data_IF_984791119888
#
_entry.id   IF_984791119888
#
_cell.length_a   1.000
_cell.length_b   1.000
_cell.length_c   1.000
_cell.angle_alpha   90.00
_cell.angle_beta   90.00
_cell.angle_gamma   90.00
#
_symmetry.space_group_name_H-M   'P 1'
#
loop_
_entity.id
_entity.type
_entity.pdbx_description
1 polymer ?
#
# COMPACT_ATOMS: atom_id res chain seq x y z
N UNK A 1 2.67 -4.02 -18.44
CA UNK A 1 3.36 -4.87 -19.48
C UNK A 1 3.50 -4.81 -21.08
N UNK A 2 2.59 -4.69 -21.27
CA UNK A 2 2.51 -4.19 -23.07
C UNK A 2 4.29 -2.64 -23.30
N UNK A 3 4.04 -1.83 -22.46
CA UNK A 3 5.05 -0.96 -22.27
C UNK A 3 6.37 -1.36 -22.64
N UNK A 4 6.41 -2.40 -21.19
CA UNK A 4 8.04 -3.17 -20.74
C UNK A 4 8.27 -3.82 -22.27
N UNK A 5 6.83 -4.61 -22.79
CA UNK A 5 7.35 -5.60 -23.89
C UNK A 5 7.95 -4.37 -24.96
N UNK A 6 6.87 -3.62 -25.00
CA UNK A 6 6.99 -2.36 -26.50
C UNK A 6 9.01 -2.33 -26.27
N UNK A 7 9.53 -1.55 -24.76
CA UNK A 7 10.84 -0.95 -24.55
C UNK A 7 11.78 -2.30 -25.08
N UNK A 8 11.36 -3.56 -24.50
CA UNK A 8 12.43 -5.10 -25.15
C UNK A 8 12.08 -5.35 -26.25
N UNK A 9 11.28 -4.89 -27.21
CA UNK A 9 11.15 -4.87 -28.95
C UNK A 9 11.62 -3.84 -29.52
N UNK A 10 11.82 -2.86 -28.79
CA UNK A 10 12.94 -1.79 -29.69
C UNK A 10 13.85 -1.01 -28.88
N UNK A 11 14.58 -2.67 -28.26
CA UNK A 11 15.63 -2.46 -27.67
C UNK A 11 17.27 -1.55 -28.50
N UNK A 12 17.27 -1.46 -29.95
CA UNK A 12 18.24 -1.40 -30.36
C UNK A 12 17.54 0.67 -30.76
N UNK A 13 16.70 0.90 -30.56
CA UNK A 13 15.86 2.01 -31.02
C UNK A 13 15.56 3.13 -29.18
N UNK A 14 15.51 2.41 -28.44
CA UNK A 14 15.17 3.08 -27.20
C UNK A 14 16.92 3.61 -26.18
N UNK A 15 16.89 4.41 -25.69
CA UNK A 15 18.02 5.00 -24.43
C UNK A 15 18.15 4.03 -23.49
N UNK A 16 19.23 3.68 -22.95
CA UNK A 16 18.61 2.88 -21.53
C UNK A 16 19.00 1.38 -21.87
N UNK A 17 19.04 0.71 -20.66
CA UNK A 17 19.42 -0.63 -20.66
C UNK A 17 17.91 -1.50 -20.23
N UNK A 18 17.28 -2.34 -21.38
CA UNK A 18 15.76 -2.62 -21.45
C UNK A 18 15.99 -3.97 -19.91
N UNK A 19 16.88 -4.34 -20.20
CA UNK A 19 17.21 -5.41 -19.10
C UNK A 19 17.01 -4.60 -17.49
N UNK A 20 17.52 -3.79 -17.45
CA UNK A 20 17.27 -3.13 -16.02
C UNK A 20 16.11 -2.06 -15.84
N UNK A 21 14.68 -2.47 -16.30
CA UNK A 21 13.30 -1.69 -16.07
C UNK A 21 12.88 -1.73 -14.37
N UNK A 22 12.92 -0.78 -14.14
CA UNK A 22 12.55 0.17 -12.88
C UNK A 22 11.03 1.02 -13.01
N UNK A 23 10.60 0.65 -12.52
CA UNK A 23 8.61 1.23 -12.24
C UNK A 23 8.63 1.91 -10.87
N UNK A 24 8.54 2.98 -10.47
CA UNK A 24 8.17 3.83 -9.43
C UNK A 24 6.69 4.73 -9.77
N UNK A 25 5.71 4.70 -8.74
CA UNK A 25 4.64 5.20 -8.63
C UNK A 25 4.23 5.28 -7.20
N UNK A 26 2.85 5.94 -6.88
CA UNK A 26 2.12 6.45 -5.92
C UNK A 26 0.89 6.05 -6.01
N UNK A 27 0.46 5.57 -4.69
CA UNK A 27 -1.48 5.22 -4.45
C UNK A 27 -1.52 4.41 -5.30
N UNK A 28 -2.59 4.80 -6.95
CA UNK A 28 -2.69 3.49 -7.37
C UNK A 28 -1.50 3.26 -8.40
N UNK A 29 -0.85 4.13 -8.79
CA UNK A 29 0.39 3.99 -9.35
C UNK A 29 1.76 3.01 -8.75
N UNK A 30 1.97 3.31 -6.97
CA UNK A 30 2.19 2.43 -6.45
C UNK A 30 2.19 1.19 -6.19
N UNK A 31 0.35 0.71 -6.73
CA UNK A 31 0.11 -0.77 -6.67
C UNK A 31 0.00 -1.03 -8.25
N UNK A 32 0.58 -0.18 -9.19
CA UNK A 32 0.81 -0.65 -10.51
C UNK A 32 2.19 -1.22 -10.63
N UNK A 33 3.19 -0.51 -9.66
CA UNK A 33 4.52 -0.53 -9.45
C UNK A 33 4.77 -1.97 -9.15
N UNK A 34 3.93 -1.93 -7.85
CA UNK A 34 4.23 -3.58 -7.07
C UNK A 34 3.29 -4.90 -8.56
N UNK A 35 2.26 -4.32 -9.18
CA UNK A 35 1.74 -5.07 -9.90
C UNK A 35 3.03 -5.82 -11.12
N UNK A 36 3.08 -4.48 -11.61
CA UNK A 36 4.41 -4.87 -12.51
C UNK A 36 5.83 -5.74 -11.78
N UNK A 37 5.69 -5.17 -10.86
CA UNK A 37 6.98 -6.70 -10.16
C UNK A 37 6.78 -7.79 -9.77
N UNK A 38 5.15 -7.80 -9.84
CA UNK A 38 4.86 -8.94 -8.82
C UNK A 38 4.52 -10.34 -10.03
N UNK A 39 4.10 -9.81 -11.03
CA UNK A 39 3.63 -10.41 -12.42
C UNK A 39 4.23 -10.65 -13.13
N UNK A 40 5.49 -10.31 -13.56
CA UNK A 40 6.81 -10.75 -14.81
C UNK A 40 6.54 -11.99 -15.43
N UNK A 41 6.11 -11.88 -16.99
CA UNK A 41 6.04 -13.38 -17.52
C UNK A 41 4.29 -13.78 -17.34
N UNK A 42 3.72 -13.43 -15.97
CA UNK A 42 2.54 -14.26 -15.80
C UNK A 42 1.59 -14.66 -17.00
N UNK A 43 1.31 -15.63 -17.01
CA UNK A 43 0.63 -16.15 -17.88
C UNK A 43 -0.61 -15.91 -18.22
N UNK A 44 -1.55 -15.62 -17.13
CA UNK A 44 -2.59 -14.99 -16.97
C UNK A 44 -3.30 -13.61 -17.66
N UNK A 45 -2.06 -12.75 -17.79
CA UNK A 45 -2.21 -11.70 -18.54
C UNK A 45 -2.04 -11.88 -20.00
N UNK A 46 -1.30 -12.90 -20.69
CA UNK A 46 -1.51 -13.67 -21.86
C UNK A 46 -2.62 -13.12 -23.05
N UNK A 47 -3.86 -13.23 -22.50
CA UNK A 47 -5.41 -13.23 -23.24
C UNK A 47 -5.03 -11.50 -23.68
N UNK A 48 -5.40 -11.22 -23.18
CA UNK A 48 -5.52 -9.72 -22.47
C UNK A 48 -4.32 -9.09 -23.30
N UNK A 49 -2.79 -9.06 -22.87
CA UNK A 49 -1.57 -8.37 -24.03
C UNK A 49 -1.87 -8.87 -25.28
N UNK A 50 -2.25 -10.03 -25.77
CA UNK A 50 -2.32 -10.51 -26.96
C UNK A 50 -3.84 -9.89 -27.81
N UNK A 51 -4.84 -9.23 -27.29
CA UNK A 51 -5.72 -8.80 -27.43
C UNK A 51 -5.48 -7.18 -28.01
N UNK A 52 -5.05 -6.91 -28.14
CA UNK A 52 -4.44 -5.22 -27.70
C UNK A 52 -3.00 -5.03 -28.06
N UNK A 53 -2.71 -6.50 -28.92
CA UNK A 53 -1.35 -6.48 -30.28
C UNK A 53 -0.01 -6.29 -29.71
N UNK A 54 -0.03 -6.53 -27.76
CA UNK A 54 1.48 -6.21 -27.45
C UNK A 54 2.15 -7.18 -28.20
N UNK A 55 3.93 -6.31 -27.95
CA UNK A 55 4.84 -7.17 -28.55
C UNK A 55 5.65 -7.92 -28.01
N UNK A 56 5.87 -9.58 -28.82
CA UNK A 56 6.65 -10.70 -28.37
C UNK A 56 7.43 -10.39 -27.99
N UNK A 57 7.16 -10.20 -26.43
CA UNK A 57 8.76 -10.08 -25.73
C UNK A 57 8.16 -10.14 -24.06
N UNK A 58 9.15 -10.77 -23.50
CA UNK A 58 8.67 -10.95 -22.00
C UNK A 58 8.64 -9.29 -21.10
N UNK A 59 7.91 -9.97 -20.00
CA UNK A 59 7.47 -8.32 -19.12
C UNK A 59 7.86 -8.24 -17.84
N UNK A 60 8.84 -8.96 -17.24
CA UNK A 60 9.38 -8.73 -15.99
C UNK A 60 10.20 -7.36 -15.64
N UNK A 61 10.62 -7.04 -14.68
CA UNK A 61 11.28 -6.02 -14.64
C UNK A 61 12.56 -6.05 -13.52
N UNK A 62 13.31 -5.34 -13.44
CA UNK A 62 14.31 -5.50 -12.53
C UNK A 62 14.42 -4.88 -11.28
N UNK A 63 13.44 -4.06 -10.96
CA UNK A 63 13.11 -3.35 -9.70
C UNK A 63 11.81 -2.30 -9.61
N UNK A 64 10.74 -2.67 -8.59
CA UNK A 64 9.74 -2.43 -8.24
C UNK A 64 10.00 -1.55 -7.03
N UNK A 65 9.73 0.53 -7.28
CA UNK A 65 9.35 1.09 -6.31
C UNK A 65 8.08 1.59 -6.24
N UNK A 66 7.33 1.37 -4.89
CA UNK A 66 6.28 1.66 -4.33
C UNK A 66 6.24 2.60 -3.45
N UNK A 67 5.09 3.76 -3.32
CA UNK A 67 5.25 4.48 -3.03
C UNK A 67 3.37 4.77 -2.14
N UNK A 68 2.88 4.51 -1.22
CA UNK A 68 1.80 4.19 -0.48
C UNK A 68 0.87 3.64 -1.48
N UNK A 69 1.35 2.29 -1.48
CA UNK A 69 1.18 1.31 -2.45
C UNK A 69 -0.74 0.83 -2.43
N UNK A 70 -1.42 1.01 -3.54
CA UNK A 70 -3.25 0.80 -2.67
C UNK A 70 -3.17 -0.76 -3.58
N UNK A 71 -3.14 -1.52 -3.00
CA UNK A 71 -3.32 -3.09 -3.21
C UNK A 71 -4.24 -4.05 -2.85
N UNK A 72 -3.75 -5.63 -2.94
CA UNK A 72 -4.68 -6.28 -1.56
C UNK A 72 -6.47 -5.91 -1.42
N UNK A 73 -6.75 -5.15 -2.62
CA UNK A 73 -8.06 -4.88 -2.20
C UNK A 73 -9.31 -5.71 -1.88
N UNK A 74 -8.88 -6.58 -1.83
CA UNK A 74 -10.46 -7.69 -0.97
C UNK A 74 -9.67 -8.16 0.25
N UNK A 75 -8.98 -7.32 0.58
CA UNK A 75 -8.60 -7.67 2.07
C UNK A 75 -8.15 -6.17 3.02
N UNK A 76 -8.44 -4.92 2.12
CA UNK A 76 -7.82 -3.51 2.55
C UNK A 76 -9.23 -3.07 3.27
N UNK A 77 -10.30 -3.03 3.19
CA UNK A 77 -11.40 -3.05 3.78
C UNK A 77 -11.46 -3.53 5.07
N UNK A 78 -10.95 -5.16 5.76
CA UNK A 78 -10.80 -5.42 7.05
C UNK A 78 -9.39 -5.18 7.80
N UNK A 79 -8.22 -4.41 6.61
CA UNK A 79 -7.14 -4.35 6.95
C UNK A 79 -7.31 -2.73 7.52
N UNK A 80 -8.22 -1.59 6.76
CA UNK A 80 -8.57 -0.56 7.50
C UNK A 80 -9.30 -0.60 8.53
N UNK A 81 -10.25 -1.42 8.74
CA UNK A 81 -10.88 -1.50 10.27
C UNK A 81 -9.70 -2.17 11.25
N UNK A 82 -9.85 -2.54 10.79
CA UNK A 82 -8.22 -3.07 11.58
C UNK A 82 -6.99 -2.44 12.63
N UNK A 83 -7.30 -1.17 11.73
CA UNK A 83 -6.28 0.08 12.57
C UNK A 83 -7.16 0.89 13.00
N UNK A 84 -8.40 1.36 12.44
CA UNK A 84 -8.84 2.57 12.64
C UNK A 84 -10.67 1.97 13.03
N UNK A 85 -10.96 1.12 13.43
CA UNK A 85 -12.36 0.86 13.79
C UNK A 85 -12.60 1.53 15.24
N UNK A 86 -11.62 1.83 16.15
CA UNK A 86 -12.10 2.51 17.00
C UNK A 86 -12.19 4.22 17.05
N UNK A 87 -11.63 4.54 15.44
CA UNK A 87 -11.91 5.98 15.45
C UNK A 87 -13.56 6.27 14.28
N UNK A 88 -14.35 6.89 15.17
CA UNK A 88 -15.42 7.15 14.75
C UNK A 88 -16.04 8.02 13.96
N UNK A 89 -15.32 9.11 13.97
CA UNK A 89 -15.04 10.28 13.11
C UNK A 89 -13.80 10.62 11.50
N UNK A 90 -14.95 10.52 10.78
CA UNK A 90 -14.14 10.48 9.41
C UNK A 90 -13.72 12.05 9.16
N UNK A 91 -12.70 12.13 9.06
CA UNK A 91 -11.92 13.57 8.73
C UNK A 91 -11.66 13.28 7.39
N UNK A 92 -12.09 14.48 6.57
CA UNK A 92 -12.26 14.19 5.36
C UNK A 92 -11.59 15.63 4.77
N UNK A 93 -11.69 16.17 3.57
CA UNK A 93 -11.15 17.43 2.68
C UNK A 93 -12.04 17.49 1.43
N UNK A 94 -13.16 18.71 1.38
CA UNK A 94 -13.57 18.42 0.12
C UNK A 94 -12.93 19.95 -0.80
N UNK A 95 -13.02 19.52 -2.28
CA UNK A 95 -12.10 20.81 -2.59
C UNK A 95 -13.54 21.19 -3.54
N UNK A 96 -13.83 22.41 -2.92
CA UNK A 96 -14.78 23.39 -4.17
C UNK A 96 -14.11 24.31 -4.64
N UNK A 97 -14.58 24.24 -6.33
CA UNK A 97 -14.02 25.49 -7.08
C UNK A 97 -15.05 26.55 -6.83
N UNK A 98 -14.04 27.94 -6.42
CA UNK A 98 -14.86 28.95 -6.44
C UNK A 98 -14.07 30.28 -7.16
N UNK A 99 -14.34 31.49 -8.10
CA UNK A 99 -14.13 32.41 -8.46
C UNK A 99 -12.64 32.59 -8.47
N UNK A 100 -12.20 32.25 -7.11
CA UNK A 100 -10.75 32.71 -6.64
C UNK A 100 -9.83 31.69 -6.66
N UNK A 101 -10.02 30.19 -6.93
CA UNK A 101 -9.17 28.91 -6.96
C UNK A 101 -9.91 27.84 -6.22
N UNK A 102 -9.76 27.12 -5.94
CA UNK A 102 -9.60 25.86 -5.34
C UNK A 102 -9.84 26.15 -3.59
N UNK A 103 -10.84 26.40 -2.73
CA UNK A 103 -11.04 25.69 -1.66
C UNK A 103 -10.53 24.89 -1.02
N UNK A 104 -10.47 24.21 -0.16
CA UNK A 104 -10.33 23.19 1.27
C UNK A 104 -11.03 23.62 2.59
N UNK A 105 -12.06 22.45 2.15
CA UNK A 105 -13.11 22.36 3.45
C UNK A 105 -13.02 21.13 3.93
N UNK A 106 -12.57 21.49 5.26
CA UNK A 106 -12.87 19.81 6.57
C UNK A 106 -14.40 19.58 6.92
N UNK A 107 -14.27 18.42 6.29
CA UNK A 107 -15.67 17.65 6.54
C UNK A 107 -15.43 16.90 7.86
N UNK A 108 -16.33 16.26 8.78
CA UNK A 108 -16.13 15.77 9.58
C UNK A 108 -17.49 15.05 9.62
N UNK A 109 -17.57 13.74 9.56
CA UNK A 109 -18.59 12.67 9.57
C UNK A 109 -18.41 12.05 10.33
N UNK A 110 -19.54 12.05 11.42
CA UNK A 110 -19.92 10.46 12.11
C UNK A 110 -20.52 9.59 11.51
N UNK A 111 -19.55 8.18 11.56
CA UNK A 111 -20.20 6.94 11.56
C UNK A 111 -21.23 6.93 12.62
N UNK A 112 -22.66 6.43 11.10
CA UNK A 112 -24.02 5.68 12.21
C UNK A 112 -23.68 4.30 12.17
N UNK A 113 -24.71 3.75 12.79
CA UNK A 113 -24.62 2.86 13.86
C UNK A 113 -24.63 1.57 12.90
N UNK A 114 -25.04 1.71 11.98
CA UNK A 114 -25.08 0.50 10.88
C UNK A 114 -23.56 0.41 10.45
N UNK A 115 -22.54 1.91 10.28
CA UNK A 115 -21.37 1.57 9.68
C UNK A 115 -20.82 0.95 10.82
N UNK A 116 -20.83 1.57 12.20
CA UNK A 116 -19.97 1.21 13.48
C UNK A 116 -19.86 -0.65 13.67
N UNK A 117 -21.51 -0.99 13.33
CA UNK A 117 -21.40 -2.41 13.21
C UNK A 117 -20.72 -3.14 12.24
N UNK A 118 -21.05 -2.58 11.31
CA UNK A 118 -19.88 -3.65 9.94
C UNK A 118 -18.47 -2.88 10.08
N UNK A 119 -17.76 -1.92 10.65
CA UNK A 119 -16.27 -1.91 10.84
C UNK A 119 -16.10 -3.09 11.86
N UNK A 120 -16.90 -3.19 12.95
CA UNK A 120 -16.39 -4.08 13.88
C UNK A 120 -16.35 -5.74 13.06
N UNK A 121 -17.44 -5.78 12.15
CA UNK A 121 -17.27 -7.18 11.81
C UNK A 121 -16.13 -7.37 10.44
N UNK A 122 -15.97 -6.05 9.62
CA UNK A 122 -14.59 -6.49 9.48
C UNK A 122 -13.30 -6.26 9.91
N UNK A 123 -13.14 -5.38 10.64
CA UNK A 123 -12.31 -5.56 11.83
C UNK A 123 -12.09 -6.85 12.22
N UNK A 124 -12.71 -7.98 12.16
CA UNK A 124 -12.71 -9.21 12.55
C UNK A 124 -12.55 -10.27 11.97
N UNK A 125 -12.33 -9.96 10.72
CA UNK A 125 -12.08 -10.87 9.19
C UNK A 125 -10.42 -10.66 9.51
N UNK A 126 -9.81 -9.76 9.57
CA UNK A 126 -8.45 -9.42 9.50
C UNK A 126 -7.72 -10.22 9.96
N UNK A 127 -7.53 -10.94 11.47
CA UNK A 127 -6.78 -12.09 11.67
C UNK A 127 -6.19 -13.11 11.07
N UNK A 128 -8.28 -13.59 10.17
CA UNK A 128 -7.73 -15.13 9.70
C UNK A 128 -6.95 -14.66 8.50
N UNK A 129 -7.10 -13.40 7.67
CA UNK A 129 -6.42 -13.23 6.82
C UNK A 129 -4.59 -13.23 7.29
N UNK A 130 -4.55 -12.68 8.06
CA UNK A 130 -2.75 -12.40 8.18
C UNK A 130 -2.57 -13.91 8.85
N UNK A 131 -3.18 -14.26 9.41
CA UNK A 131 -2.84 -16.15 9.74
C UNK A 131 -2.81 -16.75 8.96
N UNK A 132 -3.12 -16.94 7.82
CA UNK A 132 -3.03 -17.27 6.32
C UNK A 132 -1.67 -17.32 5.48
N UNK A 133 -1.40 -16.04 5.87
CA UNK A 133 -0.33 -15.73 5.13
C UNK A 133 1.28 -16.36 5.61
N UNK A 134 0.64 -16.62 7.03
CA UNK A 134 1.92 -18.00 7.47
C UNK A 134 3.18 -16.75 7.36
N UNK A 135 3.12 -15.47 7.83
CA UNK A 135 4.29 -14.49 7.55
C UNK A 135 5.32 -14.66 9.12
N UNK A 136 6.72 -14.65 8.64
CA UNK A 136 7.63 -14.39 9.32
C UNK A 136 8.71 -12.86 10.01
N UNK A 137 9.09 -12.81 10.83
CA UNK A 137 9.94 -11.59 11.46
C UNK A 137 11.28 -12.30 10.74
N UNK A 138 12.37 -11.27 11.20
CA UNK A 138 13.47 -11.68 9.80
C UNK A 138 14.34 -12.90 11.00
N UNK A 139 14.08 -13.09 12.48
CA UNK A 139 14.55 -14.22 12.50
C UNK A 139 14.10 -15.47 12.54
N UNK A 140 12.36 -15.41 11.92
CA UNK A 140 11.62 -16.77 11.77
C UNK A 140 10.55 -16.92 12.64
N UNK A 141 10.11 -16.09 13.19
CA UNK A 141 9.20 -16.41 14.25
C UNK A 141 8.00 -16.20 13.39
N UNK A 142 6.80 -16.62 13.17
CA UNK A 142 5.55 -16.49 13.09
C UNK A 142 4.79 -15.32 13.38
N UNK A 143 4.49 -14.24 12.81
CA UNK A 143 3.66 -12.90 12.86
C UNK A 143 2.07 -13.49 12.72
N UNK A 144 1.45 -13.78 13.97
CA UNK A 144 0.23 -14.08 14.17
C UNK A 144 -1.05 -13.05 14.76
N UNK A 145 -1.85 -12.99 14.38
CA UNK A 145 -2.93 -12.14 15.14
C UNK A 145 -4.25 -12.78 15.93
N UNK A 146 -4.68 -12.23 17.05
CA UNK A 146 -6.05 -13.21 17.53
C UNK A 146 -7.31 -12.46 17.03
N UNK A 147 -8.40 -12.74 17.71
CA UNK A 147 -9.52 -13.06 17.80
C UNK A 147 -9.75 -11.16 17.67
N UNK A 148 -9.25 -10.21 18.42
CA UNK A 148 -9.15 -9.13 18.59
C UNK A 148 -8.01 -8.15 18.16
N UNK A 149 -7.74 -8.76 16.60
CA UNK A 149 -6.54 -8.41 16.06
C UNK A 149 -5.17 -8.35 16.96
N UNK A 150 -5.26 -8.94 17.85
CA UNK A 150 -3.86 -8.41 18.78
C UNK A 150 -2.63 -9.34 18.81
N UNK A 151 -1.50 -8.95 19.02
CA UNK A 151 -0.71 -10.26 19.16
C UNK A 151 0.90 -9.77 17.87
N UNK A 152 1.30 -10.37 17.75
CA UNK A 152 2.75 -10.50 17.14
C UNK A 152 2.85 -9.56 15.76
N UNK A 153 2.09 -10.08 15.40
CA UNK A 153 1.96 -9.10 13.79
C UNK A 153 1.72 -7.80 14.43
N UNK A 154 0.78 -7.04 15.06
CA UNK A 154 0.70 -6.02 15.24
C UNK A 154 1.51 -5.16 15.56
N UNK A 155 2.71 -6.22 16.94
CA UNK A 155 3.74 -5.79 17.13
C UNK A 155 4.63 -5.17 16.36
N UNK A 156 4.75 -6.06 15.38
CA UNK A 156 5.59 -6.09 13.98
C UNK A 156 5.12 -4.69 13.29
N UNK A 157 4.18 -4.43 12.75
CA UNK A 157 3.78 -3.11 12.45
C UNK A 157 4.21 -2.09 13.12
N UNK A 158 3.96 -2.23 14.79
CA UNK A 158 4.18 -1.13 15.32
C UNK A 158 5.64 -0.85 15.26
N UNK A 159 6.09 -1.76 15.64
CA UNK A 159 7.85 -1.89 15.39
C UNK A 159 8.59 -0.65 14.37
N UNK A 160 7.82 -1.16 13.30
CA UNK A 160 8.09 -0.26 12.23
C UNK A 160 7.52 1.48 12.03
N UNK A 161 6.56 1.72 13.15
CA UNK A 161 6.21 3.02 13.50
C UNK A 161 7.74 3.50 14.37
N UNK A 162 7.97 2.55 15.33
CA UNK A 162 8.85 2.92 16.33
C UNK A 162 10.28 3.30 15.34
N UNK A 163 10.69 2.33 14.84
CA UNK A 163 12.01 2.48 14.15
C UNK A 163 11.88 4.15 13.52
N UNK A 164 11.02 4.67 12.95
CA UNK A 164 9.76 5.95 12.14
C UNK A 164 10.65 6.92 12.74
N UNK A 165 9.92 6.75 13.89
CA UNK A 165 10.30 7.91 15.40
C UNK A 165 11.99 8.00 16.08
N UNK A 166 12.31 6.65 16.16
CA UNK A 166 14.04 6.68 16.49
C UNK A 166 14.50 7.50 15.21
N UNK A 167 14.38 7.19 14.23
CA UNK A 167 15.12 7.48 12.88
C UNK A 167 14.60 9.59 13.27
N UNK A 168 13.44 9.58 13.29
CA UNK A 168 13.09 11.25 12.93
C UNK A 168 13.64 11.97 14.05
N UNK A 169 13.60 11.48 15.30
CA UNK A 169 14.38 11.68 16.71
C UNK A 169 15.79 11.87 15.96
N UNK A 170 16.62 11.32 15.96
CA UNK A 170 18.23 11.30 15.49
C UNK A 170 18.32 12.17 14.26
N UNK A 171 17.71 12.38 13.61
CA UNK A 171 17.98 13.40 12.70
C UNK A 171 16.87 14.64 12.16
N UNK A 172 16.74 15.47 13.12
CA UNK A 172 16.04 16.63 12.87
C UNK A 172 16.11 17.69 12.46
N UNK A 173 17.94 17.88 12.46
CA UNK A 173 18.69 19.01 11.88
C UNK A 173 18.55 18.68 10.36
N UNK A 174 18.64 17.21 10.12
CA UNK A 174 18.86 17.07 8.26
C UNK A 174 17.84 16.94 7.35
N UNK A 175 16.46 17.13 7.75
CA UNK A 175 15.13 16.94 7.51
C UNK A 175 14.39 18.35 6.92
N UNK A 176 14.92 19.34 6.81
CA UNK A 176 13.47 20.49 6.29
C UNK A 176 12.86 20.25 4.74
N UNK A 177 13.55 19.18 4.35
CA UNK A 177 11.99 19.08 2.96
C UNK A 177 11.19 18.24 3.15
N UNK A 178 11.46 17.01 4.12
CA UNK A 178 10.31 16.18 4.94
C UNK A 178 9.22 17.04 5.98
N UNK A 179 9.78 17.61 6.50
CA UNK A 179 9.35 18.62 7.38
C UNK A 179 8.62 19.32 6.22
N UNK A 180 8.66 20.58 5.87
CA UNK A 180 7.36 20.67 4.61
C UNK A 180 6.10 19.85 4.23
N UNK A 181 6.58 18.50 4.15
CA UNK A 181 5.25 17.37 3.76
C UNK A 181 4.73 17.05 4.56
N UNK A 182 5.10 17.01 6.07
CA UNK A 182 4.88 16.67 7.35
C UNK A 182 3.32 17.04 7.62
N UNK A 183 2.60 16.02 8.28
CA UNK A 183 1.08 16.12 8.78
C UNK A 183 1.28 17.25 9.60
N UNK A 184 0.48 18.65 9.94
CA UNK A 184 0.73 19.61 10.74
C UNK A 184 0.71 18.66 12.18
N UNK A 185 0.79 18.87 13.04
CA UNK A 185 1.11 18.42 14.69
C UNK A 185 1.78 17.29 14.59
N UNK A 186 2.84 16.60 13.84
CA UNK A 186 3.00 15.24 13.93
C UNK A 186 4.72 15.48 14.25
N UNK A 187 4.84 16.66 14.39
CA UNK A 187 6.45 16.63 15.27
C UNK A 187 7.02 15.96 16.58
N UNK A 188 7.93 14.89 16.18
CA UNK A 188 8.31 14.01 17.08
C UNK A 188 8.01 14.47 19.03
N UNK A 189 8.84 15.40 18.74
CA UNK A 189 8.77 16.28 20.54
C UNK A 189 7.60 17.01 20.92
N UNK A 190 5.96 16.64 20.23
CA UNK A 190 4.73 16.36 20.53
C UNK A 190 4.23 15.53 20.89
N UNK A 191 4.75 14.12 20.52
CA UNK A 191 4.34 13.26 21.09
C UNK A 191 4.00 12.23 22.39
N UNK A 192 2.59 12.40 22.85
CA UNK A 192 2.79 11.74 24.20
C UNK A 192 2.25 10.17 24.13
N UNK A 193 2.22 9.87 23.03
CA UNK A 193 1.98 8.67 22.77
C UNK A 193 3.36 7.45 22.72
N UNK A 194 4.47 8.10 22.38
CA UNK A 194 5.45 7.16 22.48
C UNK A 194 6.53 7.74 23.55
N UNK A 195 6.94 6.44 23.80
CA UNK A 195 7.96 6.94 25.14
C UNK A 195 9.05 6.20 24.56
N UNK A 196 10.54 7.26 24.76
CA UNK A 196 11.57 7.37 24.61
C UNK A 196 12.40 7.35 25.70
N UNK A 197 13.48 6.47 25.53
CA UNK A 197 15.07 5.97 26.24
C UNK A 197 16.37 6.64 25.43
N UNK A 198 15.93 8.20 25.99
CA UNK A 198 17.22 8.65 24.88
C UNK A 198 16.23 9.30 23.44
N UNK A 199 17.07 8.54 22.56
CA UNK A 199 16.65 8.97 21.04
C UNK A 199 16.14 8.12 20.81
N UNK A 200 16.11 6.59 21.14
CA UNK A 200 15.45 5.28 20.87
C UNK A 200 13.87 5.42 21.61
N UNK A 201 12.74 5.28 20.59
CA UNK A 201 11.70 5.08 20.70
C UNK A 201 11.41 3.49 21.09
N UNK A 202 11.36 3.36 22.37
CA UNK A 202 11.06 1.98 22.79
C UNK A 202 9.11 1.36 22.70
N UNK A 203 8.57 2.22 23.02
CA UNK A 203 7.14 2.05 23.20
C UNK A 203 5.59 3.55 22.80
N UNK A 204 4.80 2.57 21.96
CA UNK A 204 3.99 3.35 21.32
C UNK A 204 2.20 2.97 21.42
N UNK A 205 1.57 3.89 22.33
CA UNK A 205 -0.06 3.62 22.63
C UNK A 205 -0.35 4.12 20.73
N UNK A 206 -1.01 2.62 20.16
CA UNK A 206 -1.11 2.89 19.34
C UNK A 206 -2.61 3.09 19.22
N UNK A 207 -3.38 3.30 20.22
CA UNK A 207 -4.69 3.75 19.99
C UNK A 207 -4.93 5.18 19.70
N UNK A 208 -3.94 5.96 20.91
CA UNK A 208 -3.85 7.16 20.90
C UNK A 208 -3.21 7.65 19.60
N UNK A 209 -2.28 6.79 19.05
CA UNK A 209 -1.03 7.34 17.17
C UNK A 209 -2.32 7.31 16.47
N UNK A 210 -3.51 6.29 16.45
CA UNK A 210 -4.16 6.50 15.28
C UNK A 210 -5.09 7.59 15.61
N UNK A 211 -5.98 7.66 16.74
CA UNK A 211 -6.51 9.00 17.02
C UNK A 211 -5.83 10.54 16.58
N UNK A 212 -4.30 10.08 16.81
CA UNK A 212 -3.88 11.40 16.17
C UNK A 212 -3.49 11.52 14.72
N UNK A 213 -3.87 10.58 13.72
CA UNK A 213 -3.59 10.28 12.51
C UNK A 213 -4.67 10.40 12.48
N UNK A 214 -6.30 9.99 12.29
CA UNK A 214 -7.41 10.11 12.20
C UNK A 214 -7.85 9.66 11.27
N UNK A 215 -9.38 9.30 11.23
CA UNK A 215 -10.14 8.27 10.08
C UNK A 215 -10.14 9.41 9.28
N UNK A 216 -10.12 9.02 7.90
CA UNK A 216 -10.68 9.65 6.50
C UNK A 216 -11.66 8.74 5.78
N UNK A 217 -11.85 7.75 5.84
CA UNK A 217 -12.58 6.94 5.03
C UNK A 217 -13.86 6.57 5.55
N UNK A 218 -15.40 6.01 5.40
CA UNK A 218 -16.10 5.76 5.25
C UNK A 218 -15.94 4.31 5.57
N UNK A 219 -17.03 3.17 5.77
CA UNK A 219 -17.11 1.77 5.83
C UNK A 219 -18.11 1.11 5.01
N UNK A 220 -17.80 0.46 4.13
CA UNK A 220 -15.86 -0.13 3.93
C UNK A 220 -15.60 1.34 3.37
N UNK A 221 -13.93 1.27 3.39
CA UNK A 221 -12.80 2.17 2.74
C UNK A 221 -12.78 2.37 1.92
N UNK A 222 -13.49 0.67 1.14
CA UNK A 222 -12.57 0.50 -0.50
C UNK A 222 -13.87 0.07 -1.52
N UNK A 223 -14.75 -0.61 -0.70
CA UNK A 223 -15.28 -1.33 -1.40
C UNK A 223 -17.45 -1.15 -1.38
N UNK A 224 -17.28 0.29 -1.12
CA UNK A 224 -18.51 0.92 -1.13
C UNK A 224 -19.59 0.57 -1.38
N UNK A 225 -20.29 0.23 -0.22
CA UNK A 225 -22.11 -0.44 -0.56
C UNK A 225 -23.24 0.43 -1.74
N UNK A 226 -22.32 1.79 -1.97
CA UNK A 226 -22.72 2.27 -3.02
C UNK A 226 -22.17 2.15 -4.63
N UNK A 227 -21.12 1.70 -4.24
CA UNK A 227 -20.55 1.54 -5.63
C UNK A 227 -19.70 2.96 -5.32
N UNK A 228 -19.75 4.03 -4.73
CA UNK A 228 -19.02 5.25 -5.29
C UNK A 228 -17.49 6.01 -4.99
N UNK A 229 -16.88 4.39 -4.73
CA UNK A 229 -15.36 4.20 -4.85
C UNK A 229 -15.01 4.13 -6.15
N UNK A 230 -13.55 4.87 -6.16
CA UNK A 230 -12.93 4.77 -7.36
C UNK A 230 -12.08 3.07 -7.79
N UNK A 231 -12.16 2.73 -6.71
CA UNK A 231 -11.88 0.92 -6.70
C UNK A 231 -13.21 0.64 -7.24
N UNK A 232 -14.39 0.53 -6.87
CA UNK A 232 -15.58 0.04 -7.47
C UNK A 232 -15.31 0.56 -8.89
N UNK A 233 -15.08 1.24 -9.70
CA UNK A 233 -14.72 1.88 -10.99
C UNK A 233 -13.72 0.43 -11.64
N UNK A 234 -12.83 0.69 -10.81
CA UNK A 234 -11.44 -0.02 -10.86
C UNK A 234 -11.85 -1.50 -11.52
N UNK A 235 -12.61 -2.45 -10.78
CA UNK A 235 -13.71 -3.31 -11.04
C UNK A 235 -14.66 -3.33 -11.73
N UNK A 236 -15.26 -2.31 -12.64
CA UNK A 236 -16.08 -2.03 -13.69
C UNK A 236 -15.56 -2.95 -15.07
N UNK A 237 -16.22 -3.21 -15.69
CA UNK A 237 -16.05 -3.00 -17.48
C UNK A 237 -16.60 -2.20 -18.12
N UNK A 238 -16.41 -2.51 -20.05
CA UNK A 238 -17.14 -1.60 -20.68
C UNK A 238 -18.95 -1.54 -20.96
N UNK A 239 -19.39 -2.87 -19.49
CA UNK A 239 -20.86 -2.82 -19.87
C UNK A 239 -21.30 -2.47 -18.17
N UNK A 240 -20.77 -2.46 -17.55
CA UNK A 240 -21.07 -2.01 -15.94
C UNK A 240 -19.59 -1.64 -14.93
N UNK A 241 -20.06 0.05 -15.19
CA UNK A 241 -19.13 0.69 -15.12
C UNK A 241 -18.56 0.30 -13.54
N UNK A 242 -19.29 0.05 -12.81
CA UNK A 242 -18.68 -0.52 -11.18
C UNK A 242 -19.30 -2.03 -11.21
N UNK A 243 -18.24 -2.32 -9.93
CA UNK A 243 -18.61 -3.71 -9.58
C UNK A 243 -17.95 -3.71 -8.17
N UNK A 244 -18.70 -4.50 -7.32
CA UNK A 244 -17.98 -5.00 -5.66
C UNK A 244 -17.19 -6.04 -6.20
N UNK A 245 -15.87 -5.99 -5.01
CA UNK A 245 -14.91 -7.23 -5.36
C UNK A 245 -14.64 -7.56 -4.14
N UNK A 246 -15.29 -7.63 -2.87
CA UNK A 246 -16.03 -8.32 -1.92
C UNK A 246 -16.98 -8.92 -1.60
N UNK A 247 -17.21 -10.35 -1.15
CA UNK A 247 -18.12 -10.81 -0.28
C UNK A 247 -19.29 -10.07 0.47
N UNK A 248 -18.05 -9.58 1.27
CA UNK A 248 -18.49 -8.69 2.58
C UNK A 248 -19.73 -8.04 1.61
N UNK A 249 -19.00 -6.72 0.94
CA UNK A 249 -19.60 -5.85 0.06
C UNK A 249 -20.95 -5.34 -0.39
N UNK A 250 -20.75 -7.25 -1.51
CA UNK A 250 -21.40 -7.67 -2.15
C UNK A 250 -22.61 -8.02 -1.29
N UNK A 251 -23.14 -8.52 -0.20
CA UNK A 251 -23.98 -8.88 0.85
C UNK A 251 -24.41 -8.02 1.57
N UNK A 252 -23.83 -6.64 1.83
CA UNK A 252 -24.40 -5.68 2.34
C UNK A 252 -24.72 -4.62 1.31
N UNK A 253 -24.57 -4.61 0.12
CA UNK A 253 -24.84 -4.03 -1.17
C UNK A 253 -26.56 -3.30 -0.55
N UNK A 254 -26.05 -1.93 -1.36
CA UNK A 254 -27.43 -0.94 -0.76
C UNK A 254 -27.90 -1.23 -2.08
N UNK A 255 -27.20 -1.76 -3.73
CA UNK A 255 -27.83 -1.57 -4.47
C UNK A 255 -28.00 -3.03 -5.25
N UNK A 256 -28.63 -3.10 -6.34
CA UNK A 256 -28.76 -4.25 -6.98
C UNK A 256 -27.32 -3.84 -7.82
N UNK A 257 -26.69 -4.79 -7.50
CA UNK A 257 -25.41 -5.13 -7.95
C UNK A 257 -24.60 -5.99 -8.44
N UNK A 258 -23.43 -6.09 -9.31
CA UNK A 258 -22.68 -7.48 -9.48
C UNK A 258 -21.24 -7.37 -9.02
N UNK A 259 -21.10 -8.68 -8.84
CA UNK A 259 -19.80 -8.99 -8.00
C UNK A 259 -18.63 -9.13 -9.59
N UNK A 260 -17.44 -8.62 -9.35
CA UNK A 260 -16.54 -8.65 -10.33
C UNK A 260 -16.08 -10.24 -10.34
N UNK A 261 -15.34 -10.06 -11.54
CA UNK A 261 -15.19 -11.48 -12.04
C UNK A 261 -13.81 -12.20 -10.97
N UNK A 262 -13.75 -13.28 -10.49
CA UNK A 262 -12.44 -13.93 -9.23
C UNK A 262 -11.12 -13.78 -10.18
N UNK A 263 -11.15 -14.11 -11.44
CA UNK A 263 -9.93 -13.86 -12.01
C UNK A 263 -9.53 -12.21 -12.41
N UNK A 264 -10.44 -11.26 -12.34
CA UNK A 264 -9.72 -10.12 -12.34
C UNK A 264 -9.55 -9.71 -10.87
N UNK A 265 -10.57 -9.93 -10.07
CA UNK A 265 -9.79 -9.55 -8.47
C UNK A 265 -8.26 -10.29 -8.29
N UNK A 266 -8.13 -11.44 -8.73
CA UNK A 266 -6.68 -11.98 -8.78
C UNK A 266 -5.85 -10.92 -9.78
N UNK A 267 -5.72 -10.76 -10.62
CA UNK A 267 -5.36 -10.18 -11.25
C UNK A 267 -4.54 -9.16 -11.18
N UNK A 268 -5.45 -7.92 -10.26
CA UNK A 268 -5.11 -7.16 -9.88
C UNK A 268 -4.47 -7.24 -8.10
N UNK A 269 -4.33 -8.63 -7.24
CA UNK A 269 -3.33 -8.47 -6.54
C UNK A 269 -1.89 -9.40 -6.59
N UNK A 270 -1.23 -8.20 -6.25
CA UNK A 270 0.36 -8.57 -6.25
C UNK A 270 0.38 -10.28 -5.47
N UNK A 271 -0.14 -10.20 -4.31
CA UNK A 271 0.08 -10.52 -3.34
C UNK A 271 0.25 -12.60 -3.47
N UNK A 272 -1.01 -13.13 -4.49
CA UNK A 272 -0.80 -14.34 -4.80
C UNK A 272 -0.07 -14.93 -5.91
N UNK A 273 0.54 -13.72 -6.38
CA UNK A 273 2.05 -14.08 -7.53
C UNK A 273 2.73 -14.23 -6.63
N UNK A 274 3.05 -13.51 -5.52
CA UNK A 274 4.43 -13.41 -5.12
C UNK A 274 4.33 -14.85 -4.11
N UNK A 275 3.13 -15.81 -3.69
CA UNK A 275 3.25 -16.85 -3.20
C UNK A 275 3.32 -17.91 -3.56
N UNK A 276 2.96 -17.45 -4.72
CA UNK A 276 2.60 -19.06 -5.75
C UNK A 276 4.15 -19.13 -6.56
N UNK A 277 4.83 -18.03 -6.90
CA UNK A 277 5.84 -18.46 -7.51
C UNK A 277 6.00 -19.18 -9.04
N UNK A 278 4.91 -18.78 -9.46
CA UNK A 278 4.79 -19.06 -10.98
C UNK A 278 5.13 -18.04 -12.18
N UNK A 279 6.02 -17.12 -11.92
CA UNK A 279 6.03 -15.78 -12.64
C UNK A 279 7.39 -15.28 -12.26
N UNK A 280 7.83 -14.58 -12.43
CA UNK A 280 9.06 -13.55 -12.77
C UNK A 280 9.33 -12.52 -11.61
N UNK A 281 8.75 -12.53 -10.86
CA UNK A 281 9.25 -11.48 -9.30
C UNK A 281 10.88 -11.37 -9.48
N UNK A 282 10.24 -9.27 -9.65
CA UNK A 282 11.78 -8.50 -9.39
C UNK A 282 11.99 -8.55 -8.17
N UNK A 283 13.68 -8.97 -8.24
CA UNK A 283 14.31 -9.36 -7.16
C UNK A 283 14.90 -8.01 -6.25
N UNK A 284 14.36 -6.61 -6.80
CA UNK A 284 14.70 -5.79 -5.78
C UNK A 284 13.46 -4.89 -5.63
N UNK A 285 12.92 -4.36 -4.33
CA UNK A 285 12.23 -3.42 -3.70
C UNK A 285 12.51 -2.26 -2.98
N UNK A 286 11.46 -1.24 -3.47
CA UNK A 286 11.29 -0.20 -2.50
C UNK A 286 10.61 0.02 -2.12
N UNK A 287 9.73 0.03 -0.74
CA UNK A 287 8.60 0.47 -0.24
C UNK A 287 8.52 1.39 0.87
N UNK A 288 7.82 2.73 0.49
CA UNK A 288 7.76 3.47 1.15
C UNK A 288 6.39 3.85 1.62
N UNK A 289 5.70 4.04 2.91
CA UNK A 289 4.44 4.29 3.15
C UNK A 289 4.30 5.15 3.94
N UNK A 290 3.59 6.57 4.08
CA UNK A 290 3.57 7.57 5.33
C UNK A 290 3.31 6.85 6.66
N UNK A 291 3.96 7.25 7.92
CA UNK A 291 3.51 6.67 8.81
C UNK A 291 2.32 7.18 9.55
N UNK A 292 1.69 8.75 8.75
CA UNK A 292 0.49 9.46 8.91
C UNK A 292 -0.49 8.97 7.84
N UNK A 293 -0.04 8.06 7.07
CA UNK A 293 -0.71 7.86 6.18
C UNK A 293 -2.50 7.35 6.72
N UNK A 294 -3.76 7.68 6.19
CA UNK A 294 -4.66 7.44 6.55
C UNK A 294 -5.90 7.51 5.55
N UNK A 295 -5.09 7.26 4.83
CA UNK A 295 -5.61 6.26 3.05
C UNK A 295 -6.02 4.96 3.62
N UNK A 296 -4.88 4.12 3.51
CA UNK A 296 -4.48 3.16 3.44
C UNK A 296 -3.93 2.23 5.26
N UNK A 297 -4.50 1.27 5.43
CA UNK A 297 -3.84 0.81 6.26
C UNK A 297 -2.16 0.14 6.34
N UNK A 298 -1.62 0.97 7.27
CA UNK A 298 -0.11 0.46 7.65
C UNK A 298 -0.04 -1.20 7.38
N UNK A 299 -0.97 -2.12 7.95
CA UNK A 299 -0.42 -3.50 7.82
C UNK A 299 -0.75 -3.78 6.19
N UNK A 300 -1.22 -3.34 5.20
CA UNK A 300 -1.22 -3.72 3.58
C UNK A 300 0.20 -3.46 2.90
N UNK A 301 0.97 -2.23 3.07
CA UNK A 301 2.53 -1.77 2.90
C UNK A 301 3.30 -3.02 3.73
N UNK A 302 3.20 -3.09 5.06
CA UNK A 302 3.93 -4.16 5.68
C UNK A 302 3.55 -6.12 5.31
N UNK A 303 2.75 -6.28 4.89
CA UNK A 303 2.46 -7.77 4.45
C UNK A 303 3.19 -7.87 2.97
N UNK A 304 3.01 -6.94 2.24
CA UNK A 304 3.58 -6.60 0.87
C UNK A 304 5.24 -6.92 1.49
N UNK A 305 5.94 -6.45 2.02
CA UNK A 305 7.26 -5.94 2.56
C UNK A 305 7.94 -7.62 2.63
N UNK A 306 6.90 -7.92 4.20
CA UNK A 306 7.51 -8.51 4.90
C UNK A 306 6.96 -10.28 3.98
N UNK A 307 6.08 -10.46 3.06
CA UNK A 307 5.75 -11.75 2.22
C UNK A 307 7.46 -11.68 1.31
N UNK A 308 7.39 -10.44 0.82
CA UNK A 308 8.73 -10.39 -0.33
C UNK A 308 9.96 -10.94 0.63
N UNK A 309 10.34 -10.25 1.37
CA UNK A 309 11.17 -10.74 2.12
C UNK A 309 11.32 -12.24 2.52
N UNK A 310 10.20 -12.79 3.00
CA UNK A 310 10.22 -14.07 3.36
C UNK A 310 10.45 -14.90 2.34
N UNK A 311 10.04 -14.34 0.89
CA UNK A 311 10.45 -15.37 -0.42
C UNK A 311 11.87 -15.28 -0.66
N UNK A 312 12.76 -14.30 0.27
CA UNK A 312 14.13 -13.99 -0.35
C UNK A 312 14.22 -12.54 -1.67
N UNK A 313 13.57 -12.15 -1.35
CA UNK A 313 13.78 -10.62 -2.11
C UNK A 313 14.53 -9.67 -1.54
N UNK A 314 14.73 -8.94 -2.34
CA UNK A 314 15.77 -7.51 -1.53
C UNK A 314 14.60 -6.85 -1.59
N UNK A 315 14.17 -6.07 0.14
CA UNK A 315 13.36 -5.16 0.27
C UNK A 315 14.18 -3.98 1.04
N UNK A 316 13.73 -3.06 0.50
CA UNK A 316 13.80 -1.78 1.28
C UNK A 316 12.70 -0.93 1.43
N UNK A 317 12.34 -1.32 2.76
CA UNK A 317 10.89 -0.74 3.28
C UNK A 317 11.04 0.14 4.63
N UNK A 318 10.34 1.35 4.61
CA UNK A 318 10.14 2.20 5.91
C UNK A 318 8.26 2.83 5.75
N UNK A 319 8.46 3.13 7.17
CA UNK A 319 7.06 4.20 7.13
C UNK A 319 7.26 5.44 7.92
N UNK A 320 8.13 6.64 6.41
CA UNK A 320 8.85 7.75 7.19
C UNK A 320 7.80 8.42 7.98
N UNK A 321 8.32 9.25 8.60
CA UNK A 321 7.28 10.09 10.04
C UNK A 321 6.93 11.18 9.71
N UNK A 322 5.85 11.09 10.16
CA UNK A 322 4.85 12.58 9.61
C UNK A 322 4.25 12.40 8.47
N UNK A 323 4.82 12.15 7.32
CA UNK A 323 4.18 11.71 5.65
C UNK A 323 2.71 11.10 5.94
N UNK A 324 1.61 12.06 5.13
CA UNK A 324 0.83 11.12 4.77
C UNK A 324 0.70 10.59 3.75
N UNK A 325 -0.52 10.22 2.69
CA UNK A 325 -0.56 9.35 1.56
C UNK A 325 0.01 10.42 0.74
N UNK A 326 1.53 9.94 0.36
CA UNK A 326 2.59 11.34 -0.67
C UNK A 326 3.45 10.25 -1.31
N UNK A 327 4.29 10.19 -2.03
CA UNK A 327 5.19 10.01 -2.85
C UNK A 327 6.16 11.33 -3.37
N UNK A 328 7.30 10.62 -3.92
CA UNK A 328 8.42 11.12 -4.43
C UNK A 328 9.19 12.22 -3.71
N UNK A 329 8.85 12.33 -1.83
CA UNK A 329 9.15 13.04 -1.43
C UNK A 329 10.98 12.99 -0.90
N UNK A 330 11.55 11.50 -1.13
CA UNK A 330 12.51 11.69 -1.17
C UNK A 330 13.16 11.11 -2.34
N UNK A 331 13.46 12.16 -3.39
CA UNK A 331 14.02 11.35 -5.20
C UNK A 331 15.54 11.35 -5.29
N UNK A 332 16.37 11.85 -3.61
CA UNK A 332 17.75 11.67 -3.77
C UNK A 332 17.40 9.99 -3.32
N UNK A 333 17.30 9.88 -2.37
CA UNK A 333 17.28 8.55 -1.72
C UNK A 333 16.71 7.66 -2.83
N UNK A 334 16.00 7.94 -3.72
CA UNK A 334 15.43 7.07 -5.12
C UNK A 334 16.27 6.55 -6.11
N UNK A 335 16.88 7.92 -6.15
CA UNK A 335 18.14 7.61 -7.26
C UNK A 335 19.43 7.17 -6.61
N UNK A 336 19.65 7.47 -5.90
CA UNK A 336 21.01 6.66 -4.93
C UNK A 336 20.49 5.30 -4.97
N UNK A 337 19.37 4.23 -4.94
CA UNK A 337 19.02 3.64 -4.43
C UNK A 337 19.49 2.53 -5.77
N UNK A 338 18.51 3.63 -6.85
CA UNK A 338 19.10 2.84 -8.75
C UNK A 338 20.27 2.82 -8.84
N UNK A 339 20.84 3.68 -8.50
CA UNK A 339 22.38 3.72 -8.78
C UNK A 339 23.36 2.38 -8.29
N UNK A 340 22.98 1.90 -6.77
CA UNK A 340 23.70 1.03 -6.52
C UNK A 340 22.69 -0.37 -6.74
N UNK A 341 21.79 -0.94 -7.39
CA UNK A 341 21.40 -1.59 -7.86
C UNK A 341 21.96 -1.67 -9.53
N UNK A 342 21.81 -0.69 -9.90
CA UNK A 342 22.82 -0.38 -11.36
C UNK A 342 24.15 -1.10 -11.37
N UNK A 343 24.96 -0.44 -10.48
CA UNK A 343 26.79 -0.87 -10.09
C UNK A 343 26.58 -2.15 -9.48
N UNK A 344 25.94 -2.52 -8.70
CA UNK A 344 26.22 -4.31 -7.92
C UNK A 344 26.06 -5.17 -9.27
N UNK A 345 25.44 -5.25 -10.44
CA UNK A 345 25.55 -6.25 -11.48
C UNK A 345 26.74 -6.26 -12.30
N UNK A 346 27.65 -5.01 -12.41
CA UNK A 346 28.83 -5.18 -12.73
C UNK A 346 30.33 -5.77 -12.68
N UNK A 347 29.92 -5.66 -10.84
CA UNK A 347 30.89 -7.28 -10.49
C UNK A 347 30.94 -8.66 -10.42
N UNK A 348 29.49 -8.89 -11.25
CA UNK A 348 29.20 -10.24 -11.56
C UNK A 348 29.49 -10.51 -12.58
N UNK A 349 30.34 -10.03 -13.97
CA UNK A 349 30.69 -10.40 -14.80
C UNK A 349 31.97 -10.41 -14.71
#
# INVERSE_FOLDING_TARGET
>A
KAAIRYLRWNKDLVPGDVEKIITNGTSAGGALSALAGATGNAKEYEPYLKAIGAAKARDDIFAASCYCPIHNLENADAAYEWLFEKETTCHRIKFEKTPQGVKKIAILDELDEEQKLLSKKLKAAFPSYVNQLQLQDETGNKLTSDENGEGSFKDYVMNFVLKSATKEKKTLDSQTRLQKLAVPGSAIESQEYITFQGEEAVAIDMDSFVAKITRMKRVPAFDSLTLECCENEEFGDENVFARHFTEFSMKHSKLKAEMADEEKIKLLNPIPFIENGNCDVAKNWRIRHGAFDRDTSLAIPVILATLLQNKGYQVDFCLPWGLPHSGDYDLKELFEWIDCLAKNQKSEK
#
